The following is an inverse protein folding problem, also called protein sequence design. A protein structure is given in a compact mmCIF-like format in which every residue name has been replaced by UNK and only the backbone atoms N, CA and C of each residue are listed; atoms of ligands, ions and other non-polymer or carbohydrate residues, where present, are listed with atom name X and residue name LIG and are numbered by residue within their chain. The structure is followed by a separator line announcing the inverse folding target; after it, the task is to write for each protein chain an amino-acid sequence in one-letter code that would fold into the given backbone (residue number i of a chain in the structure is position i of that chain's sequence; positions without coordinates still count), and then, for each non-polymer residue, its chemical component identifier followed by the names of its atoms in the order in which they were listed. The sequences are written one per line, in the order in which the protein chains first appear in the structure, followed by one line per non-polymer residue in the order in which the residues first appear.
data_IF_201204667934
#
_entry.id   IF_201204667934
#
_cell.length_a   1.000
_cell.length_b   1.000
_cell.length_c   1.000
_cell.angle_alpha   90.00
_cell.angle_beta   90.00
_cell.angle_gamma   90.00
#
_symmetry.space_group_name_H-M   'P 1'
#
loop_
_entity.id
_entity.type
_entity.pdbx_description
1 polymer ?
#
# COMPACT_ATOMS: atom_id res chain seq x y z
N UNK A 1 5.64 -4.24 -9.09
CA UNK A 1 4.80 -3.73 -7.62
C UNK A 1 5.29 -2.96 -7.15
N UNK A 2 7.02 -2.88 -6.59
CA UNK A 2 7.82 -1.96 -5.93
C UNK A 2 7.52 -0.65 -7.34
N UNK A 3 7.61 -0.49 -8.09
CA UNK A 3 7.60 0.41 -8.81
C UNK A 3 6.29 1.30 -9.07
N UNK A 4 5.17 0.59 -8.70
CA UNK A 4 3.72 0.97 -8.47
C UNK A 4 3.55 1.67 -7.17
N UNK A 5 4.18 1.01 -5.95
CA UNK A 5 4.01 1.33 -4.98
C UNK A 5 4.87 2.64 -4.64
N UNK A 6 5.63 2.76 -5.49
CA UNK A 6 6.75 4.24 -5.21
C UNK A 6 6.29 4.84 -5.74
N UNK A 7 5.76 4.80 -6.98
CA UNK A 7 4.57 6.11 -7.85
C UNK A 7 3.27 6.34 -6.91
N UNK A 8 2.80 5.30 -6.32
CA UNK A 8 1.49 5.66 -5.83
C UNK A 8 1.51 6.16 -3.77
N UNK A 9 2.63 5.93 -3.52
CA UNK A 9 2.88 6.63 -1.92
C UNK A 9 4.39 7.00 -1.80
N UNK A 10 5.13 6.63 -2.83
CA UNK A 10 6.39 6.97 -2.70
C UNK A 10 7.10 6.05 -1.69
N UNK A 11 7.05 5.29 -2.18
CA UNK A 11 7.56 3.86 -0.75
C UNK A 11 7.34 2.65 -1.55
N UNK A 12 8.61 2.00 -1.83
CA UNK A 12 8.77 0.37 -2.29
C UNK A 12 9.16 -0.43 -1.33
N UNK A 13 8.25 -1.43 -1.75
CA UNK A 13 7.83 -2.80 -0.80
C UNK A 13 9.26 -3.72 -0.66
N UNK A 14 10.20 -3.15 -1.75
CA UNK A 14 11.14 -4.32 -1.82
C UNK A 14 11.01 -5.81 -2.15
N UNK A 15 9.94 -5.47 -3.23
CA UNK A 15 9.52 -7.65 -2.91
C UNK A 15 10.46 -7.96 -3.86
N UNK A 16 11.69 -7.18 -4.85
CA UNK A 16 12.67 -8.01 -5.62
C UNK A 16 14.21 -8.09 -4.02
N UNK A 17 13.80 -7.44 -3.10
CA UNK A 17 15.03 -8.22 -2.28
C UNK A 17 15.18 -9.25 -1.70
N UNK A 18 14.04 -9.80 -1.88
CA UNK A 18 14.09 -11.39 -1.18
C UNK A 18 15.31 -12.58 -2.08
N UNK A 19 15.65 -13.25 -1.56
CA UNK A 19 16.73 -14.29 -1.96
C UNK A 19 15.23 -15.59 -2.98
N UNK A 20 16.03 -15.29 -3.97
CA UNK A 20 15.28 -15.85 -4.72
C UNK A 20 16.06 -17.61 -4.80
N UNK A 21 15.31 -18.68 -4.64
CA UNK A 21 15.19 -19.92 -4.27
C UNK A 21 15.96 -20.55 -5.63
N UNK A 22 17.55 -21.36 -5.58
CA UNK A 22 18.04 -21.36 -6.62
C UNK A 22 17.74 -22.89 -7.05
N UNK A 23 17.76 -23.24 -8.04
CA UNK A 23 17.76 -24.93 -8.62
C UNK A 23 18.48 -25.98 -7.55
N UNK A 24 17.92 -26.88 -7.88
CA UNK A 24 18.44 -27.92 -6.60
C UNK A 24 19.80 -28.82 -7.25
N UNK A 25 20.11 -28.63 -8.15
CA UNK A 25 20.70 -29.48 -9.01
C UNK A 25 22.41 -28.41 -9.15
N UNK A 26 21.85 -27.32 -8.60
CA UNK A 26 23.42 -26.03 -8.24
C UNK A 26 24.31 -26.55 -7.23
N UNK A 27 25.70 -26.49 -7.19
CA UNK A 27 26.35 -26.57 -6.09
C UNK A 27 26.09 -25.17 -4.72
N UNK A 28 26.11 -26.45 -3.75
CA UNK A 28 25.00 -26.16 -2.72
C UNK A 28 25.92 -24.55 -1.78
N UNK A 29 25.22 -23.47 -2.56
CA UNK A 29 25.65 -22.12 -2.43
C UNK A 29 25.25 -21.74 -0.75
N UNK A 30 25.89 -21.53 0.45
CA UNK A 30 25.28 -20.97 1.79
C UNK A 30 23.93 -20.12 1.84
N UNK A 31 22.68 -20.60 2.05
CA UNK A 31 21.73 -20.10 2.26
C UNK A 31 22.34 -18.76 2.74
N UNK A 32 21.82 -17.54 1.88
CA UNK A 32 21.92 -16.36 2.06
C UNK A 32 20.83 -15.99 2.88
N UNK A 33 20.76 -15.63 4.20
CA UNK A 33 19.69 -14.67 4.80
C UNK A 33 18.94 -13.82 4.13
N UNK A 34 17.53 -14.04 4.02
CA UNK A 34 16.90 -13.38 3.05
C UNK A 34 17.29 -12.00 4.09
N UNK A 35 17.60 -10.66 3.36
CA UNK A 35 17.48 -9.04 4.05
C UNK A 35 16.47 -8.80 4.99
N UNK A 36 16.78 -8.47 6.00
CA UNK A 36 15.42 -8.06 6.47
C UNK A 36 14.46 -7.20 6.34
N UNK A 37 13.00 -7.27 5.89
CA UNK A 37 11.89 -7.05 5.23
C UNK A 37 11.82 -7.62 4.06
N UNK A 38 12.84 -8.61 3.83
CA UNK A 38 11.97 -9.68 2.67
C UNK A 38 10.81 -10.79 2.64
N UNK A 39 10.61 -10.68 4.21
CA UNK A 39 9.29 -11.87 5.06
C UNK A 39 8.03 -10.62 4.58
N UNK A 40 8.01 -9.17 5.07
CA UNK A 40 7.37 -8.42 5.31
C UNK A 40 6.58 -8.23 3.85
N UNK A 41 7.75 -7.87 3.08
CA UNK A 41 7.36 -7.68 1.22
C UNK A 41 6.28 -8.74 0.92
N UNK A 42 7.05 -10.16 1.11
CA UNK A 42 6.12 -11.41 0.76
C UNK A 42 4.78 -11.39 1.26
N UNK A 43 4.48 -11.42 2.79
CA UNK A 43 3.41 -11.51 3.06
C UNK A 43 2.56 -10.13 2.51
N UNK A 44 2.92 -8.76 2.34
CA UNK A 44 2.25 -7.69 1.72
C UNK A 44 2.06 -7.90 0.09
N UNK A 45 2.95 -8.77 -0.83
CA UNK A 45 2.14 -9.50 -1.99
C UNK A 45 1.21 -10.14 -2.25
N UNK A 46 1.31 -11.27 -1.02
CA UNK A 46 0.63 -12.69 -1.35
C UNK A 46 -0.72 -11.88 -0.47
N UNK A 47 -1.31 -10.73 0.59
CA UNK A 47 -1.94 -10.41 0.57
C UNK A 47 -2.69 -9.53 -0.40
N UNK A 48 -1.88 -8.43 -1.09
CA UNK A 48 -2.34 -8.11 -1.78
C UNK A 48 -2.86 -8.25 -3.49
N UNK A 49 -2.28 -9.74 -3.96
CA UNK A 49 -2.55 -11.16 -4.89
C UNK A 49 -4.14 -11.59 -4.31
N UNK A 50 -3.84 -11.89 -3.20
CA UNK A 50 -5.29 -12.71 -2.95
C UNK A 50 -6.83 -11.53 -2.91
N UNK A 51 -6.39 -10.09 -2.60
CA UNK A 51 -7.67 -9.29 -2.63
C UNK A 51 -7.96 -8.96 -4.19
N UNK A 52 -6.64 -8.48 -4.53
CA UNK A 52 -7.00 -8.50 -6.45
C UNK A 52 -7.69 -9.81 -6.93
N UNK A 53 -7.22 -10.76 -6.62
CA UNK A 53 -8.15 -12.22 -7.18
C UNK A 53 -9.59 -12.15 -6.54
N UNK A 54 -9.75 -11.85 -5.26
CA UNK A 54 -11.21 -11.65 -4.74
C UNK A 54 -12.05 -10.43 -5.27
N UNK A 55 -11.24 -9.59 -6.27
CA UNK A 55 -11.87 -8.67 -6.83
C UNK A 55 -12.31 -9.15 -8.15
N UNK A 56 -11.49 -9.41 -8.99
CA UNK A 56 -11.32 -10.04 -9.82
C UNK A 56 -12.69 -11.82 -9.67
N UNK A 57 -12.73 -12.30 -8.66
CA UNK A 57 -14.06 -12.85 -8.74
C UNK A 57 -15.48 -12.66 -8.02
N UNK A 58 -15.32 -11.42 -8.03
CA UNK A 58 -16.63 -10.25 -7.89
C UNK A 58 -17.00 -9.93 -8.70
N UNK A 59 -16.26 -9.70 -9.87
CA UNK A 59 -16.27 -8.84 -11.01
C UNK A 59 -17.30 -10.53 -12.10
N UNK A 60 -16.81 -11.39 -12.14
CA UNK A 60 -16.91 -12.89 -13.09
C UNK A 60 -18.40 -13.51 -12.51
N UNK A 61 -18.62 -14.01 -10.94
CA UNK A 61 -19.00 -14.47 -10.03
C UNK A 61 -20.22 -14.48 -9.15
N UNK A 62 -20.05 -12.71 -8.60
CA UNK A 62 -20.65 -12.03 -7.68
C UNK A 62 -20.56 -12.12 -6.66
N UNK A 63 -21.24 -12.53 -5.12
CA UNK A 63 -20.88 -12.07 -3.53
C UNK A 63 -19.98 -12.91 -3.40
N UNK A 64 -18.79 -12.72 -3.65
CA UNK A 64 -17.41 -13.27 -2.93
C UNK A 64 -16.57 -12.19 -1.78
N UNK A 65 -16.89 -12.16 -0.57
CA UNK A 65 -16.83 -11.17 0.68
C UNK A 65 -15.95 -11.88 1.64
N UNK A 66 -14.62 -12.23 1.67
CA UNK A 66 -13.51 -12.74 2.76
C UNK A 66 -12.33 -11.79 2.27
N UNK A 67 -12.42 -10.44 1.70
CA UNK A 67 -11.06 -9.50 1.73
C UNK A 67 -10.61 -9.02 2.88
N UNK A 68 -11.59 -9.45 4.69
CA UNK A 68 -10.82 -8.65 5.41
C UNK A 68 -9.74 -9.22 6.35
N UNK A 69 -9.37 -10.21 5.65
CA UNK A 69 -7.57 -10.88 6.03
C UNK A 69 -6.66 -9.90 5.19
N UNK A 70 -6.82 -10.10 3.93
CA UNK A 70 -6.03 -9.31 2.71
C UNK A 70 -6.12 -8.01 3.22
N UNK A 71 -7.06 -7.60 3.44
CA UNK A 71 -6.81 -5.89 3.62
C UNK A 71 -6.45 -5.42 4.98
N UNK A 72 -6.24 -6.78 6.73
CA UNK A 72 -5.91 -5.95 7.17
C UNK A 72 -4.61 -6.49 6.97
N UNK A 73 -3.70 -7.09 6.72
CA UNK A 73 -2.45 -7.03 6.32
C UNK A 73 -1.88 -5.85 5.00
N UNK A 74 -2.95 -5.49 4.27
CA UNK A 74 -2.91 -3.83 3.85
C UNK A 74 -2.97 -3.03 3.96
N UNK A 75 -3.33 -2.58 5.11
CA UNK A 75 -4.04 -1.35 6.01
C UNK A 75 -2.72 -1.53 6.71
N UNK A 76 -2.14 -2.72 7.75
CA UNK A 76 -1.10 -2.01 8.36
C UNK A 76 0.13 -1.71 7.72
N UNK A 77 0.31 -2.21 6.45
CA UNK A 77 0.94 -1.29 5.36
C UNK A 77 1.03 0.00 5.25
N UNK A 78 -0.08 0.55 4.87
CA UNK A 78 -0.57 1.88 4.13
C UNK A 78 -0.97 2.69 5.36
N UNK A 79 -1.04 2.40 6.49
CA UNK A 79 -1.58 3.31 7.50
C UNK A 79 -0.30 4.36 8.37
N UNK A 80 1.44 3.78 8.12
CA UNK A 80 1.95 4.36 8.51
C UNK A 80 2.19 6.00 7.41
N UNK A 81 2.43 5.06 5.60
CA UNK A 81 2.48 6.02 4.76
C UNK A 81 1.33 7.42 4.90
N UNK A 82 0.44 6.70 4.64
CA UNK A 82 -0.75 8.10 5.10
C UNK A 82 -0.45 8.64 6.25
N UNK A 83 -0.31 8.21 7.46
CA UNK A 83 0.01 9.44 8.01
C UNK A 83 1.45 10.49 8.08
N UNK A 84 1.96 10.16 7.31
CA UNK A 84 3.42 10.56 6.87
C UNK A 84 2.57 11.49 5.82
N UNK A 85 2.03 11.04 4.62
CA UNK A 85 1.25 12.09 3.80
C UNK A 85 0.61 13.02 4.17
N UNK A 86 -0.07 12.64 5.61
CA UNK A 86 -1.10 13.77 6.34
C UNK A 86 -0.17 14.61 6.91
N UNK A 87 0.84 14.27 7.72
CA UNK A 87 2.04 15.10 8.27
C UNK A 87 2.50 16.36 7.35
N UNK A 88 3.16 15.63 6.49
CA UNK A 88 3.89 16.34 5.24
C UNK A 88 3.16 17.75 4.32
N UNK A 89 1.67 17.20 4.23
CA UNK A 89 0.85 18.15 3.77
C UNK A 89 0.63 19.27 4.83
N UNK A 90 0.41 19.13 6.33
CA UNK A 90 0.12 19.82 7.01
C UNK A 90 1.37 20.93 7.38
N UNK A 91 2.36 20.67 6.94
CA UNK A 91 3.65 21.07 7.48
C UNK A 91 4.05 22.15 5.80
N UNK A 92 3.49 21.14 4.67
CA UNK A 92 3.64 22.23 3.51
C UNK A 92 2.90 23.54 3.15
N UNK A 93 1.86 23.95 3.75
CA UNK A 93 0.98 24.88 4.07
C UNK A 93 1.32 26.02 2.84
N UNK A 94 -0.01 26.06 1.67
CA UNK A 94 -0.25 26.70 0.64
C UNK A 94 1.15 27.19 0.20
N UNK A 95 2.45 26.25 -0.14
CA UNK A 95 3.49 27.11 -0.66
C UNK A 95 3.31 25.90 -2.00
N UNK A 96 2.89 26.40 -3.18
CA UNK A 96 2.41 26.30 -4.43
C UNK A 96 3.42 26.36 -5.17
N UNK A 97 4.42 25.31 -5.11
CA UNK A 97 5.00 24.69 -5.58
C UNK A 97 5.40 23.03 -5.98
N UNK A 98 4.73 22.56 -6.66
CA UNK A 98 4.76 20.98 -7.36
C UNK A 98 5.84 20.24 -7.00
N UNK A 99 6.54 20.18 -5.86
CA UNK A 99 7.22 19.11 -5.73
C UNK A 99 7.89 18.19 -6.88
N UNK A 100 8.66 18.18 -7.37
CA UNK A 100 9.35 16.95 -8.69
C UNK A 100 9.06 15.45 -7.96
N UNK A 101 9.21 15.56 -6.32
CA UNK A 101 8.69 14.16 -5.60
C UNK A 101 7.31 14.40 -5.02
N UNK A 102 6.21 14.82 -5.75
CA UNK A 102 4.79 14.74 -5.21
C UNK A 102 4.97 12.99 -5.61
N UNK A 103 3.62 12.62 -4.78
CA UNK A 103 3.26 11.19 -4.49
C UNK A 103 1.96 11.91 -5.20
N UNK A 104 1.04 10.52 -5.98
CA UNK A 104 -0.21 10.70 -6.04
C UNK A 104 -0.71 10.65 -5.14
N UNK A 105 -0.33 9.67 -4.02
CA UNK A 105 -1.02 10.10 -2.20
C UNK A 105 -1.09 11.34 -1.99
N UNK A 106 0.20 11.90 -2.19
CA UNK A 106 -0.07 13.63 -1.55
C UNK A 106 -0.92 14.17 -2.27
N UNK A 107 -0.78 14.41 -3.71
CA UNK A 107 -1.95 15.26 -4.20
C UNK A 107 -3.82 14.82 -3.62
N UNK A 108 -4.07 13.11 -3.59
CA UNK A 108 -4.92 13.09 -3.16
C UNK A 108 -5.31 13.69 -1.96
N UNK A 109 -4.29 13.52 -0.55
CA UNK A 109 -4.48 13.80 0.89
C UNK A 109 -4.68 16.01 0.57
N UNK A 110 -4.12 16.45 -0.45
CA UNK A 110 -4.54 17.74 -0.92
C UNK A 110 -5.98 18.35 -1.48
N UNK A 111 -6.38 17.37 -1.99
CA UNK A 111 -7.56 17.61 -2.87
C UNK A 111 -8.75 17.18 -2.14
N UNK A 112 -8.66 16.29 -0.70
CA UNK A 112 -9.60 15.69 0.14
C UNK A 112 -9.37 16.90 1.25
N UNK A 113 -8.01 17.04 1.88
CA UNK A 113 -8.22 18.11 2.83
C UNK A 113 -8.81 19.16 2.88
N UNK A 114 -9.18 19.93 1.69
CA UNK A 114 -10.03 21.02 1.17
C UNK A 114 -11.51 20.64 1.01
N UNK A 115 -12.12 19.27 0.96
CA UNK A 115 -13.33 19.03 0.90
C UNK A 115 -13.64 18.66 2.70
N UNK A 116 -12.91 18.21 3.43
CA UNK A 116 -13.01 17.82 5.16
C UNK A 116 -13.02 19.12 5.95
N UNK A 117 -12.49 19.83 5.45
CA UNK A 117 -13.42 21.37 6.49
C UNK A 117 -14.99 21.05 6.50
N UNK A 118 -15.39 20.28 5.76
CA UNK A 118 -17.06 20.01 6.21
C UNK A 118 -17.50 18.61 7.01
N UNK A 119 -15.58 17.70 7.34
CA UNK A 119 -16.33 16.68 8.08
C UNK A 119 -15.16 16.55 9.01
N UNK A 120 -15.60 17.58 10.19
CA UNK A 120 -14.31 17.54 11.27
C UNK A 120 -14.77 16.06 12.25
N UNK A 121 -15.12 14.87 11.80
CA UNK A 121 -15.66 13.94 12.81
C UNK A 121 -15.79 12.64 12.48
N UNK A 122 -15.22 12.37 10.83
CA UNK A 122 -15.52 11.10 10.27
C UNK A 122 -14.32 10.46 10.40
N UNK A 123 -13.73 9.05 10.91
CA UNK A 123 -12.67 8.45 11.32
C UNK A 123 -12.24 8.40 9.99
N UNK A 124 -10.97 7.78 9.45
CA UNK A 124 -10.31 7.55 8.42
C UNK A 124 -10.66 6.20 7.53
N UNK A 125 -10.96 4.96 8.92
CA UNK A 125 -11.39 4.07 8.49
C UNK A 125 -12.74 4.03 8.45
N UNK A 126 -14.25 4.72 8.59
CA UNK A 126 -15.07 4.89 8.65
C UNK A 126 -15.47 5.16 6.84
N UNK A 127 -14.55 5.78 6.14
CA UNK A 127 -14.54 6.64 5.16
C UNK A 127 -14.11 5.95 3.77
N UNK A 128 -12.80 4.81 4.26
CA UNK A 128 -12.32 3.46 3.78
C UNK A 128 -13.46 2.27 3.30
N UNK A 129 -14.10 2.28 4.35
CA UNK A 129 -15.00 1.07 4.61
C UNK A 129 -16.47 1.65 3.73
N UNK A 130 -16.48 2.99 3.69
CA UNK A 130 -17.72 3.72 3.38
C UNK A 130 -17.76 3.47 1.72
N UNK A 131 -16.80 3.41 0.54
CA UNK A 131 -16.84 3.67 -0.62
C UNK A 131 -16.42 2.56 -1.15
N UNK A 132 -15.92 1.37 -0.17
CA UNK A 132 -15.88 0.02 -1.22
C UNK A 132 -16.90 -1.29 -0.58
N UNK A 133 -18.23 -0.45 -0.32
CA UNK A 133 -18.65 -2.02 -0.25
C UNK A 133 -19.84 -1.58 -1.82
#
# INVERSE_FOLDING_TARGET
MDSATEFLFGSCVDSLSSTLPYPSDAVSVPAIQNPFGAEEANKFIAAFSDAMQQIAYRERMGTYNNRAKSMAVISKYLEPIAHQALERNKTRGRQSEEPEDSTLLDDFVEKTSGKSQAVEGRNVNAFISSEFT
#
